data_IF_967184340849
#
_entry.id   IF_967184340849
#
_cell.length_a   1.000
_cell.length_b   1.000
_cell.length_c   1.000
_cell.angle_alpha   90.00
_cell.angle_beta   90.00
_cell.angle_gamma   90.00
#
_symmetry.space_group_name_H-M   'P 1'
#
loop_
_entity.id
_entity.type
_entity.pdbx_description
1 polymer ?
#
# COMPACT_ATOMS: atom_id res chain seq x y z
N UNK A 1 0.76 -3.55 -9.39
CA UNK A 1 -0.46 -2.55 -9.42
C UNK A 1 -1.84 -3.46 -10.14
N UNK A 2 -1.45 -4.55 -10.94
CA UNK A 2 -2.34 -5.39 -11.79
C UNK A 2 -2.63 -6.14 -11.00
N UNK A 3 -2.37 -6.96 -10.38
CA UNK A 3 -3.05 -8.21 -9.57
C UNK A 3 -1.97 -9.87 -10.00
N UNK A 4 -2.40 -10.70 -9.66
CA UNK A 4 -2.54 -11.97 -10.99
C UNK A 4 -3.36 -12.01 -12.14
N UNK A 5 -3.08 -13.02 -13.30
CA UNK A 5 -4.28 -13.18 -14.01
C UNK A 5 -4.05 -11.94 -14.87
N UNK A 6 -3.59 -10.65 -14.60
CA UNK A 6 -3.05 -9.74 -16.13
C UNK A 6 -2.65 -10.52 -17.51
N UNK A 7 -3.35 -9.77 -18.19
CA UNK A 7 -3.02 -9.76 -19.58
C UNK A 7 -1.89 -8.43 -20.01
N UNK A 8 -1.39 -8.28 -21.34
CA UNK A 8 -0.13 -6.98 -21.33
C UNK A 8 -1.29 -5.78 -21.33
N UNK A 9 -0.75 -4.84 -20.58
CA UNK A 9 -1.60 -3.59 -20.62
C UNK A 9 -1.41 -2.71 -22.02
N UNK A 10 -2.11 -1.56 -22.32
CA UNK A 10 -2.18 -1.12 -24.06
C UNK A 10 -1.16 0.31 -22.57
N UNK A 11 -0.99 0.36 -21.55
CA UNK A 11 -0.35 1.55 -21.18
C UNK A 11 -0.50 1.41 -19.31
N UNK A 12 0.22 1.54 -18.75
CA UNK A 12 0.81 1.36 -17.44
C UNK A 12 0.98 3.09 -17.01
N UNK A 13 0.54 3.35 -15.96
CA UNK A 13 0.28 4.72 -14.97
C UNK A 13 0.97 4.47 -13.45
N UNK A 14 1.98 4.79 -12.91
CA UNK A 14 2.26 4.53 -11.74
C UNK A 14 1.63 5.34 -10.61
N UNK A 15 1.25 5.60 -9.41
CA UNK A 15 1.11 6.61 -8.67
C UNK A 15 1.89 7.62 -8.55
N UNK A 16 3.38 7.40 -8.49
CA UNK A 16 4.30 7.84 -8.37
C UNK A 16 4.38 9.23 -9.67
N UNK A 17 4.27 8.75 -11.32
CA UNK A 17 3.98 9.29 -12.72
C UNK A 17 3.02 10.13 -12.35
N UNK A 18 1.94 9.59 -11.61
CA UNK A 18 0.57 10.22 -11.90
C UNK A 18 0.14 11.71 -11.06
N UNK A 19 0.90 11.31 -9.88
CA UNK A 19 1.23 12.52 -8.50
C UNK A 19 2.38 13.54 -9.29
N UNK A 20 3.20 13.26 -9.80
CA UNK A 20 4.53 14.26 -10.63
C UNK A 20 3.61 15.07 -11.78
N UNK A 21 3.05 14.36 -12.55
CA UNK A 21 2.42 15.56 -13.39
C UNK A 21 1.52 16.24 -12.58
N UNK A 22 0.83 16.17 -11.47
CA UNK A 22 -0.52 17.17 -10.84
C UNK A 22 0.07 18.10 -10.36
N UNK A 23 1.63 17.87 -9.28
CA UNK A 23 2.34 18.23 -8.36
C UNK A 23 3.85 18.20 -8.65
N UNK A 24 4.89 19.42 -8.39
CA UNK A 24 5.94 19.01 -7.95
C UNK A 24 6.32 18.08 -6.59
N UNK A 25 6.71 16.81 -7.48
CA UNK A 25 7.14 15.72 -6.18
C UNK A 25 8.68 15.30 -6.29
N UNK A 26 8.81 15.19 -4.81
CA UNK A 26 10.47 14.85 -4.43
C UNK A 26 9.66 13.26 -3.73
N UNK A 27 10.60 12.28 -4.65
CA UNK A 27 10.35 10.58 -4.35
C UNK A 27 11.63 10.54 -3.55
N UNK A 28 11.28 9.46 -2.45
CA UNK A 28 11.82 8.46 -1.39
C UNK A 28 11.54 7.26 -1.66
N UNK A 29 12.17 6.00 -2.40
CA UNK A 29 11.67 4.78 -2.38
C UNK A 29 11.32 4.18 -0.37
N UNK A 30 12.02 4.69 0.30
CA UNK A 30 11.44 4.20 1.45
C UNK A 30 12.29 2.65 2.22
N UNK A 31 11.90 1.82 1.14
CA UNK A 31 12.60 0.72 0.76
C UNK A 31 13.16 0.27 0.22
N UNK A 32 13.89 -0.54 -0.30
CA UNK A 32 14.15 -1.01 -1.51
C UNK A 32 13.02 -2.44 -2.28
N UNK A 33 12.21 -3.05 -1.78
CA UNK A 33 10.87 -3.67 -2.29
C UNK A 33 10.10 -3.80 -0.77
N UNK A 34 9.27 -4.55 -1.50
CA UNK A 34 7.51 -4.68 -0.80
C UNK A 34 8.05 -5.53 0.52
N UNK A 35 9.24 -6.71 0.69
CA UNK A 35 9.49 -7.26 1.92
C UNK A 35 10.02 -6.53 2.78
N UNK A 36 10.89 -5.55 2.60
CA UNK A 36 11.35 -4.29 3.14
C UNK A 36 12.08 -4.66 4.62
N UNK A 37 13.37 -5.26 3.84
CA UNK A 37 14.48 -6.37 4.73
C UNK A 37 15.06 -4.60 5.72
N UNK A 38 15.02 -3.56 4.77
CA UNK A 38 15.27 -2.56 6.15
C UNK A 38 14.85 -1.19 5.75
N UNK A 39 14.08 -0.54 6.44
CA UNK A 39 13.36 1.25 6.23
C UNK A 39 14.72 2.14 6.26
N UNK A 40 14.67 2.77 5.23
CA UNK A 40 15.67 4.30 5.02
C UNK A 40 14.81 4.95 5.45
N UNK A 41 14.82 5.32 7.04
CA UNK A 41 13.90 6.10 7.80
C UNK A 41 14.71 7.76 7.82
N UNK A 42 15.95 7.80 8.02
CA UNK A 42 16.16 8.95 8.12
C UNK A 42 16.56 10.10 6.57
N UNK A 43 16.32 8.87 5.72
CA UNK A 43 16.19 10.12 4.09
C UNK A 43 14.92 10.11 4.11
N UNK A 44 14.01 9.35 4.73
CA UNK A 44 12.20 9.58 4.27
C UNK A 44 11.76 10.84 5.25
N UNK A 45 12.35 10.59 6.47
CA UNK A 45 12.34 11.99 7.36
C UNK A 45 12.64 13.12 6.54
N UNK A 46 14.20 13.22 6.49
CA UNK A 46 14.92 14.44 5.59
C UNK A 46 14.42 15.16 4.86
N UNK A 47 13.60 13.91 3.56
CA UNK A 47 12.42 14.74 2.58
C UNK A 47 11.13 14.86 2.55
N UNK A 48 10.70 14.06 3.80
CA UNK A 48 9.52 14.64 4.42
C UNK A 48 9.27 16.14 5.03
N UNK A 49 10.46 16.27 5.77
CA UNK A 49 10.46 17.69 6.26
C UNK A 49 10.23 18.80 5.01
N UNK A 50 10.57 18.57 4.09
CA UNK A 50 10.82 19.34 2.72
C UNK A 50 9.71 19.67 1.93
N UNK A 51 8.60 18.59 2.35
CA UNK A 51 7.37 18.47 1.78
C UNK A 51 6.03 19.63 2.38
N UNK A 52 4.78 19.93 1.70
CA UNK A 52 3.64 20.31 2.49
C UNK A 52 3.00 18.91 3.13
N UNK A 53 2.61 17.95 1.83
CA UNK A 53 2.63 16.95 2.14
C UNK A 53 3.34 15.66 2.11
N UNK A 54 3.07 14.65 2.40
CA UNK A 54 3.31 13.24 2.28
C UNK A 54 2.45 12.53 2.07
N UNK A 55 2.69 11.76 0.51
CA UNK A 55 2.12 10.12 0.01
C UNK A 55 3.22 9.29 0.63
N UNK A 56 2.52 8.43 1.15
CA UNK A 56 3.00 6.96 1.81
C UNK A 56 2.36 6.30 1.09
N UNK A 57 2.97 5.24 0.12
CA UNK A 57 2.57 3.96 -0.59
C UNK A 57 3.00 2.91 -0.15
N UNK A 58 1.86 2.13 0.71
CA UNK A 58 2.73 0.93 1.34
C UNK A 58 1.41 -0.30 1.38
N UNK A 59 2.12 -1.22 1.43
CA UNK A 59 1.39 -2.68 1.21
C UNK A 59 1.98 -3.99 0.62
N UNK A 60 1.11 -4.62 0.60
CA UNK A 60 1.78 -6.13 -0.53
C UNK A 60 1.67 -5.95 -1.87
N UNK A 61 2.30 -7.03 -2.53
CA UNK A 61 1.90 -7.28 -3.88
C UNK A 61 2.10 -8.90 -3.71
N UNK A 62 2.68 -9.70 -5.22
CA UNK A 62 2.22 -10.87 -5.31
C UNK A 62 3.42 -10.86 -4.73
N UNK A 63 4.80 -10.84 -4.54
CA UNK A 63 5.74 -11.32 -3.63
C UNK A 63 5.24 -11.89 -2.08
N UNK A 64 4.46 -11.77 -2.02
CA UNK A 64 3.67 -11.49 -0.45
C UNK A 64 2.32 -12.23 -0.59
N UNK A 65 1.49 -12.11 -1.45
CA UNK A 65 0.27 -12.94 -1.55
C UNK A 65 0.13 -13.16 -3.30
N UNK A 66 0.36 -14.64 -3.69
CA UNK A 66 0.07 -15.04 -5.14
C UNK A 66 -0.32 -16.47 -5.09
N UNK A 67 -0.47 -17.16 -5.98
CA UNK A 67 -1.19 -18.18 -6.25
C UNK A 67 -0.22 -19.40 -5.89
N UNK A 68 -0.72 -20.12 -4.77
CA UNK A 68 0.10 -21.42 -3.93
C UNK A 68 0.92 -20.86 -2.83
N UNK A 69 1.04 -19.31 -2.59
CA UNK A 69 1.25 -19.02 -1.74
C UNK A 69 1.01 -18.15 -0.67
N UNK A 70 -0.21 -18.80 0.10
CA UNK A 70 -0.70 -17.97 1.39
C UNK A 70 -0.09 -17.22 2.47
N UNK A 71 -0.51 -16.34 2.68
CA UNK A 71 0.30 -16.03 4.01
C UNK A 71 0.31 -15.94 5.08
N UNK A 72 1.11 -15.77 6.07
CA UNK A 72 1.64 -16.54 7.48
C UNK A 72 1.50 -15.37 8.32
N UNK A 73 1.14 -14.17 7.70
CA UNK A 73 0.60 -12.98 8.86
C UNK A 73 -0.05 -11.91 7.65
N UNK A 74 -0.74 -11.06 8.84
CA UNK A 74 -1.70 -10.37 8.23
C UNK A 74 -1.34 -8.33 8.44
N UNK A 75 0.04 -8.56 9.09
CA UNK A 75 0.59 -7.12 9.00
C UNK A 75 1.23 -6.76 8.00
N UNK A 76 1.47 -5.26 7.68
CA UNK A 76 2.43 -4.96 6.48
C UNK A 76 3.96 -5.80 6.22
N UNK A 77 3.99 -6.02 5.18
CA UNK A 77 5.37 -6.25 5.17
C UNK A 77 6.37 -6.07 5.82
N UNK A 78 7.70 -6.65 6.47
CA UNK A 78 8.90 -6.03 6.73
C UNK A 78 8.86 -4.96 7.78
N UNK A 79 9.92 -4.27 7.82
CA UNK A 79 10.08 -2.55 8.25
C UNK A 79 8.89 -1.86 7.52
N UNK A 80 8.24 -2.28 7.19
CA UNK A 80 7.41 -0.81 6.46
C UNK A 80 6.46 0.11 7.32
N UNK A 81 5.76 -0.88 8.58
CA UNK A 81 5.35 -0.44 9.97
C UNK A 81 6.40 0.81 10.51
N UNK A 82 7.48 0.66 10.08
CA UNK A 82 8.30 1.41 11.17
C UNK A 82 8.47 2.71 10.38
N UNK A 83 8.98 2.34 8.73
CA UNK A 83 9.01 3.65 7.95
C UNK A 83 7.96 4.63 8.29
N UNK A 84 6.58 4.71 8.70
CA UNK A 84 5.78 5.75 9.11
C UNK A 84 4.32 5.38 10.52
N UNK A 85 4.34 4.42 10.65
CA UNK A 85 3.47 4.20 11.90
C UNK A 85 3.77 4.04 12.99
N UNK A 86 4.93 3.80 13.06
CA UNK A 86 5.35 3.08 14.65
C UNK A 86 5.98 4.25 15.36
N UNK A 87 6.00 5.48 15.08
CA UNK A 87 6.38 6.73 15.79
C UNK A 87 5.91 7.98 14.90
N UNK A 88 4.52 7.74 14.32
CA UNK A 88 4.28 9.33 13.83
C UNK A 88 2.79 9.07 13.97
N UNK A 89 2.74 9.64 14.93
CA UNK A 89 0.64 9.87 15.56
C UNK A 89 0.39 10.57 14.23
N UNK A 90 0.78 10.93 13.36
CA UNK A 90 0.07 12.50 12.61
C UNK A 90 -0.32 11.72 11.64
N UNK A 91 -0.75 10.32 11.32
CA UNK A 91 -1.40 9.80 10.13
C UNK A 91 -2.92 10.62 10.13
N UNK A 92 -3.34 11.27 8.60
CA UNK A 92 -4.22 12.28 8.74
C UNK A 92 -5.41 11.41 8.10
N UNK A 93 -5.06 10.48 7.16
CA UNK A 93 -5.72 9.81 6.47
C UNK A 93 -5.27 8.42 5.61
N UNK A 94 -5.94 7.34 5.64
CA UNK A 94 -5.28 6.20 5.03
C UNK A 94 -6.43 5.69 3.84
N UNK A 95 -6.13 5.30 2.52
CA UNK A 95 -6.62 5.26 1.29
C UNK A 95 -6.05 3.72 1.05
N UNK A 96 -7.39 2.71 1.17
CA UNK A 96 -7.64 1.25 0.73
C UNK A 96 -7.38 1.17 -0.67
N UNK A 97 -6.80 0.86 -1.57
CA UNK A 97 -6.16 0.62 -3.36
C UNK A 97 -6.41 -0.80 -4.10
N UNK A 98 -6.11 -1.51 -3.14
CA UNK A 98 -6.14 -2.99 -3.56
C UNK A 98 -4.65 -3.00 -4.81
N UNK A 99 -5.00 -4.04 -6.14
CA UNK A 99 -4.74 -3.84 -7.34
C UNK A 99 -5.48 -2.96 -8.22
N UNK A 100 -5.05 -1.73 -8.21
CA UNK A 100 -5.97 -0.78 -8.64
C UNK A 100 -5.93 -1.07 -10.56
N UNK A 101 -5.48 -1.51 -11.28
CA UNK A 101 -5.50 -1.78 -12.50
C UNK A 101 -4.68 -0.85 -13.05
N UNK A 102 -4.52 -0.54 -14.67
CA UNK A 102 -3.56 -0.09 -15.52
C UNK A 102 -3.58 1.74 -15.30
N UNK A 103 -5.08 2.09 -14.99
CA UNK A 103 -4.66 3.88 -14.25
C UNK A 103 -4.91 3.89 -13.11
N UNK A 104 -4.70 2.95 -12.28
CA UNK A 104 -4.78 2.98 -10.60
C UNK A 104 -4.22 4.13 -10.56
N UNK A 105 -2.50 4.91 -11.02
CA UNK A 105 -1.85 5.57 -10.54
C UNK A 105 -3.13 6.81 -10.87
N UNK A 106 -3.92 7.43 -11.95
CA UNK A 106 -4.35 8.57 -12.62
C UNK A 106 -5.64 8.48 -11.17
N UNK A 107 -6.74 7.71 -10.95
CA UNK A 107 -7.13 7.22 -10.12
C UNK A 107 -7.09 7.65 -8.55
N UNK A 108 -5.85 7.03 -8.11
CA UNK A 108 -5.45 8.00 -6.73
C UNK A 108 -5.03 9.41 -6.81
N UNK A 109 -4.32 9.50 -7.56
CA UNK A 109 -4.70 11.26 -7.85
C UNK A 109 -5.89 11.64 -8.22
N UNK A 110 -6.62 11.63 -8.84
CA UNK A 110 -7.95 12.01 -8.79
C UNK A 110 -8.74 11.80 -7.20
N UNK A 111 -8.49 11.14 -7.00
CA UNK A 111 -9.14 10.64 -5.38
C UNK A 111 -8.30 11.94 -4.53
N UNK A 112 -7.05 11.52 -4.65
CA UNK A 112 -6.55 12.48 -3.57
C UNK A 112 -6.86 14.10 -3.38
N UNK A 113 -6.62 14.63 -5.00
CA UNK A 113 -6.87 15.94 -5.49
C UNK A 113 -8.16 16.28 -5.18
N UNK A 114 -9.09 15.35 -5.04
CA UNK A 114 -10.79 15.69 -4.79
C UNK A 114 -11.41 15.93 -6.29
N UNK A 115 -10.58 15.57 -7.53
CA UNK A 115 -11.13 15.56 -8.16
C UNK A 115 -12.13 14.35 -8.68
N UNK A 116 -12.07 12.95 -7.81
CA UNK A 116 -13.34 12.04 -7.20
C UNK A 116 -13.40 12.19 -5.82
N UNK A 117 -14.73 11.74 -5.16
CA UNK A 117 -14.90 11.33 -3.86
C UNK A 117 -14.93 9.70 -3.89
N UNK A 118 -14.41 8.93 -3.38
CA UNK A 118 -14.01 8.09 -2.86
C UNK A 118 -15.78 7.39 -2.38
N UNK A 119 -16.26 6.28 -2.77
CA UNK A 119 -17.28 5.71 -2.53
C UNK A 119 -17.84 4.31 -2.01
N UNK A 120 -16.05 4.02 -1.92
CA UNK A 120 -16.14 2.14 -2.48
C UNK A 120 -15.74 2.18 -0.64
N UNK A 121 -16.54 0.56 -0.12
CA UNK A 121 -16.50 0.11 0.98
C UNK A 121 -15.46 -1.26 1.24
N UNK A 122 -15.04 -1.61 2.05
CA UNK A 122 -14.22 -2.91 2.47
C UNK A 122 -14.92 -4.53 2.02
N UNK A 123 -15.09 -5.13 1.26
CA UNK A 123 -15.74 -6.85 0.49
C UNK A 123 -15.38 -7.48 1.97
N UNK A 124 -14.31 -7.41 2.92
CA UNK A 124 -13.12 -8.35 3.56
C UNK A 124 -13.74 -7.65 4.70
N UNK A 125 -13.40 -8.31 6.11
CA UNK A 125 -13.00 -7.62 6.93
C UNK A 125 -11.45 -7.19 7.75
N UNK A 126 -11.33 -6.69 8.45
CA UNK A 126 -9.80 -6.35 8.71
C UNK A 126 -9.35 -6.63 10.21
N UNK A 127 -8.77 -7.78 10.34
CA UNK A 127 -8.59 -8.33 11.34
C UNK A 127 -7.20 -8.27 12.15
N UNK A 128 -6.88 -7.77 13.38
CA UNK A 128 -5.56 -7.68 14.13
C UNK A 128 -4.93 -9.16 14.01
N UNK A 129 -3.74 -8.72 14.18
CA UNK A 129 -2.99 -10.57 13.80
C UNK A 129 -2.89 -11.14 14.51
N UNK A 130 -3.29 -11.22 15.86
CA UNK A 130 -3.95 -11.70 16.79
C UNK A 130 -4.82 -12.77 16.00
N UNK A 131 -5.76 -12.75 14.92
CA UNK A 131 -6.72 -13.49 15.05
C UNK A 131 -6.20 -14.71 14.36
N UNK A 132 -4.99 -14.71 13.47
CA UNK A 132 -4.41 -15.57 12.49
C UNK A 132 -3.61 -16.60 13.38
N UNK A 133 -3.69 -15.91 14.79
CA UNK A 133 -3.12 -17.68 15.83
C UNK A 133 -3.88 -17.94 16.55
N UNK A 134 -4.93 -17.54 16.27
CA UNK A 134 -6.42 -17.92 17.49
C UNK A 134 -7.14 -18.72 16.49
N UNK A 135 -7.06 -18.74 14.96
CA UNK A 135 -7.94 -20.13 14.36
C UNK A 135 -6.83 -20.55 13.59
N UNK A 136 -6.91 -22.21 13.55
CA UNK A 136 -6.68 -22.85 12.59
C UNK A 136 -7.43 -22.09 10.91
N UNK A 137 -6.43 -21.75 9.82
CA UNK A 137 -7.34 -21.38 8.69
C UNK A 137 -7.40 -22.60 7.59
N UNK A 138 -7.02 -23.91 8.16
CA UNK A 138 -7.56 -24.80 7.59
C UNK A 138 -8.65 -25.66 8.15
N UNK A 139 -9.48 -25.26 9.06
CA UNK A 139 -10.11 -25.62 10.19
C UNK A 139 -11.92 -25.12 9.37
N UNK A 140 -12.83 -25.84 8.76
CA UNK A 140 -13.70 -25.92 8.16
C UNK A 140 -15.12 -26.08 9.27
N UNK A 141 -14.92 -26.15 10.53
CA UNK A 141 -15.73 -26.69 10.94
C UNK A 141 -16.90 -25.63 12.21
N UNK A 142 -15.99 -24.05 12.21
CA UNK A 142 -16.60 -23.00 12.93
C UNK A 142 -17.48 -22.22 11.84
N UNK A 143 -18.39 -22.96 11.16
CA UNK A 143 -20.00 -22.81 10.56
C UNK A 143 -21.29 -22.42 11.81
#
# INVERSE_FOLDING_TARGET
MLGDYEGVPCKYTSPLQSLTASVPTVYQPGCADVLCGTAQIEDAKKIASTADAVVIIVGSDLSIETETVDRVNITLPGQQQTLFAKYNPKITSILWVGFPGEAGGAAIADVIFGQYNPSGRLTMTWYPQSFVEKVEMTDMNEA
#
